data_IF_948849060313
#
_entry.id   IF_948849060313
#
_cell.length_a   1.000
_cell.length_b   1.000
_cell.length_c   1.000
_cell.angle_alpha   90.00
_cell.angle_beta   90.00
_cell.angle_gamma   90.00
#
_symmetry.space_group_name_H-M   'P 1'
#
loop_
_entity.id
_entity.type
_entity.pdbx_description
1 polymer ?
#
# COMPACT_ATOMS: atom_id res chain seq x y z
N UNK A 1 -52.42 -17.11 18.63
CA UNK A 1 -51.11 -17.25 17.22
C UNK A 1 -51.08 -18.28 16.16
N UNK A 2 -51.23 -17.82 15.33
CA UNK A 2 -51.65 -18.96 14.21
C UNK A 2 -50.29 -19.54 13.47
N UNK A 3 -50.37 -21.19 13.37
CA UNK A 3 -49.30 -21.43 12.65
C UNK A 3 -48.39 -20.98 11.75
N UNK A 4 -48.91 -20.01 11.23
CA UNK A 4 -48.47 -19.27 9.57
C UNK A 4 -47.81 -17.92 10.46
N UNK A 5 -48.40 -17.93 11.67
CA UNK A 5 -47.48 -16.41 12.31
C UNK A 5 -46.03 -17.29 12.98
N UNK A 6 -46.23 -18.16 13.38
CA UNK A 6 -44.94 -18.72 13.85
C UNK A 6 -44.31 -18.94 13.03
N UNK A 7 -44.65 -19.45 12.18
CA UNK A 7 -43.68 -19.64 10.83
C UNK A 7 -42.84 -18.69 9.85
N UNK A 8 -43.88 -17.47 10.07
CA UNK A 8 -43.93 -16.56 9.56
C UNK A 8 -42.51 -15.50 10.57
N UNK A 9 -42.40 -15.74 11.61
CA UNK A 9 -41.39 -15.25 12.39
C UNK A 9 -40.08 -15.86 12.85
N UNK A 10 -40.63 -17.31 12.36
CA UNK A 10 -39.30 -18.26 12.60
C UNK A 10 -38.46 -17.95 11.08
N UNK A 11 -38.58 -17.63 10.07
CA UNK A 11 -38.46 -17.58 8.86
C UNK A 11 -37.49 -16.18 8.69
N UNK A 12 -38.23 -15.28 9.34
CA UNK A 12 -37.50 -13.63 9.80
C UNK A 12 -36.54 -13.78 10.66
N UNK A 13 -36.25 -14.49 11.58
CA UNK A 13 -35.61 -14.89 12.77
C UNK A 13 -34.05 -15.28 11.83
N UNK A 14 -34.47 -16.38 10.87
CA UNK A 14 -33.35 -17.00 10.12
C UNK A 14 -33.13 -16.25 8.81
N UNK A 15 -33.64 -14.93 8.32
CA UNK A 15 -32.74 -14.18 7.60
C UNK A 15 -32.65 -13.00 8.14
N UNK A 16 -32.91 -12.75 9.57
CA UNK A 16 -32.18 -11.89 9.85
C UNK A 16 -30.71 -12.44 10.51
N UNK A 17 -30.45 -13.59 10.79
CA UNK A 17 -29.14 -14.42 11.48
C UNK A 17 -27.97 -14.68 10.43
N UNK A 18 -29.11 -14.85 9.52
CA UNK A 18 -28.11 -15.20 7.60
C UNK A 18 -27.70 -13.48 7.35
N UNK A 19 -28.28 -12.49 7.38
CA UNK A 19 -28.15 -10.92 6.85
C UNK A 19 -26.51 -10.80 7.91
N UNK A 20 -26.97 -11.39 9.14
CA UNK A 20 -25.79 -10.48 10.51
C UNK A 20 -24.38 -11.87 9.99
N UNK A 21 -24.69 -12.84 9.79
CA UNK A 21 -23.74 -13.65 9.16
C UNK A 21 -22.30 -13.30 7.77
N UNK A 22 -22.86 -12.42 6.75
CA UNK A 22 -22.11 -11.74 5.69
C UNK A 22 -21.20 -10.73 6.12
N UNK A 23 -20.69 -10.26 7.44
CA UNK A 23 -20.06 -9.46 7.76
C UNK A 23 -18.43 -9.63 7.36
N UNK A 24 -18.14 -8.86 6.43
CA UNK A 24 -17.12 -9.13 5.47
C UNK A 24 -15.96 -8.96 6.59
N UNK A 25 -14.99 -8.73 7.30
CA UNK A 25 -14.16 -8.09 8.03
C UNK A 25 -12.98 -7.62 6.49
N UNK A 26 -13.31 -5.90 7.25
CA UNK A 26 -12.15 -5.06 6.23
C UNK A 26 -10.86 -5.22 6.57
N UNK A 27 -10.13 -6.64 6.00
CA UNK A 27 -8.21 -6.40 6.65
C UNK A 27 -8.16 -5.23 5.73
N UNK A 28 -7.52 -4.46 6.29
CA UNK A 28 -6.50 -3.39 5.67
C UNK A 28 -5.00 -3.79 5.77
N UNK A 29 -4.48 -4.57 4.77
CA UNK A 29 -3.23 -5.27 4.50
C UNK A 29 -2.20 -4.05 4.26
N UNK A 30 -1.24 -3.37 5.06
CA UNK A 30 0.00 -2.47 4.81
C UNK A 30 0.59 -3.38 3.48
N UNK A 31 1.19 -2.15 3.22
CA UNK A 31 1.67 -2.33 1.84
C UNK A 31 3.47 -1.00 2.44
N UNK A 32 4.38 -1.89 1.66
CA UNK A 32 5.79 -1.11 1.68
C UNK A 32 6.11 -1.45 0.43
N UNK A 33 6.41 0.11 -0.37
CA UNK A 33 7.32 -0.31 -1.59
C UNK A 33 8.50 -0.14 -1.96
N UNK A 34 9.14 -0.89 -2.71
CA UNK A 34 10.88 -1.18 -2.73
C UNK A 34 10.99 -0.45 -3.87
N UNK A 35 11.04 1.12 -4.27
CA UNK A 35 11.82 1.47 -5.97
C UNK A 35 12.90 0.66 -6.47
N UNK A 36 12.82 0.43 -7.85
CA UNK A 36 14.58 0.13 -7.93
C UNK A 36 15.82 1.27 -8.23
N UNK A 37 16.40 0.77 -8.87
CA UNK A 37 17.56 1.77 -9.48
C UNK A 37 17.25 2.47 -10.47
N UNK A 38 17.80 4.17 -10.41
CA UNK A 38 17.28 4.98 -11.16
C UNK A 38 16.17 5.43 -10.87
N UNK A 39 14.87 5.28 -9.68
CA UNK A 39 13.91 5.51 -9.43
C UNK A 39 14.01 6.05 -8.06
N UNK A 40 12.62 6.88 -7.26
CA UNK A 40 12.99 7.32 -6.11
C UNK A 40 11.70 6.63 -5.47
N UNK A 41 11.23 6.67 -4.20
CA UNK A 41 10.13 6.87 -3.45
C UNK A 41 8.75 7.47 -4.07
N UNK A 42 9.20 8.27 -4.60
CA UNK A 42 7.94 10.06 -4.45
C UNK A 42 7.71 10.13 -6.01
N UNK A 43 8.43 9.79 -7.26
CA UNK A 43 7.89 10.53 -8.27
C UNK A 43 6.40 9.90 -8.42
N UNK A 44 5.60 11.00 -9.02
CA UNK A 44 4.29 11.20 -9.71
C UNK A 44 4.05 10.40 -10.58
N UNK A 45 4.69 9.92 -11.28
CA UNK A 45 4.66 9.19 -12.59
C UNK A 45 5.32 7.54 -12.48
N UNK A 46 6.24 7.27 -11.51
CA UNK A 46 6.38 6.19 -10.92
C UNK A 46 5.72 5.79 -9.20
N UNK A 47 6.36 5.47 -8.53
CA UNK A 47 6.01 4.76 -7.41
C UNK A 47 5.15 5.70 -6.78
N UNK A 48 4.79 6.79 -7.07
CA UNK A 48 4.13 7.78 -6.36
C UNK A 48 2.35 7.66 -7.19
N UNK A 49 2.55 7.25 -8.26
CA UNK A 49 1.52 6.59 -8.86
C UNK A 49 1.02 5.32 -8.33
N UNK A 50 2.01 4.52 -8.47
CA UNK A 50 1.65 2.90 -7.84
C UNK A 50 1.07 3.48 -6.44
N UNK A 51 1.45 4.02 -5.71
CA UNK A 51 1.15 4.49 -3.97
C UNK A 51 -0.09 5.07 -3.66
N UNK A 52 -0.70 5.71 -4.78
CA UNK A 52 -2.50 6.36 -5.30
C UNK A 52 -3.10 5.54 -5.64
N UNK A 53 -2.63 4.59 -6.45
CA UNK A 53 -4.01 3.76 -6.93
C UNK A 53 -3.78 2.83 -6.04
N UNK A 54 -2.32 1.79 -5.18
CA UNK A 54 -3.00 1.26 -4.36
C UNK A 54 -4.03 1.96 -3.05
N UNK A 55 -3.82 2.94 -2.59
CA UNK A 55 -5.13 3.45 -1.58
C UNK A 55 -6.28 3.76 -2.11
N UNK A 56 -6.39 4.26 -3.52
CA UNK A 56 -7.89 4.11 -4.26
C UNK A 56 -8.84 3.16 -4.20
N UNK A 57 -7.68 1.40 -4.59
CA UNK A 57 -8.11 0.46 -5.05
C UNK A 57 -8.31 -0.44 -3.43
N UNK A 58 -7.54 -0.31 -2.54
CA UNK A 58 -7.75 -1.20 -1.08
C UNK A 58 -8.37 -0.39 -0.35
N UNK A 59 -9.73 0.55 0.07
CA UNK A 59 -10.20 0.99 1.05
C UNK A 59 -9.77 2.05 1.71
N UNK A 60 -8.29 2.57 0.96
CA UNK A 60 -7.22 3.72 1.84
C UNK A 60 -6.40 2.81 2.68
N UNK A 61 -5.54 1.00 2.60
CA UNK A 61 -4.66 1.05 3.07
C UNK A 61 -3.29 1.69 3.28
N UNK A 62 -3.33 1.70 4.60
CA UNK A 62 -1.82 2.04 4.70
C UNK A 62 -0.44 1.15 3.66
N UNK A 63 0.31 2.95 2.90
CA UNK A 63 1.14 2.54 2.09
C UNK A 63 2.35 3.77 2.73
N UNK A 64 3.43 2.86 2.83
CA UNK A 64 5.02 3.59 2.55
C UNK A 64 5.35 3.10 1.82
N UNK A 65 6.12 4.27 1.35
CA UNK A 65 7.11 3.81 -0.07
C UNK A 65 8.54 4.23 0.55
N UNK A 66 9.86 3.23 0.42
CA UNK A 66 10.84 3.41 1.21
C UNK A 66 11.32 4.65 0.20
N UNK A 67 12.36 5.38 0.95
CA UNK A 67 12.94 6.41 0.63
C UNK A 67 14.44 6.00 1.45
N UNK A 68 15.13 6.15 0.55
CA UNK A 68 16.84 5.63 0.93
C UNK A 68 17.43 7.51 1.24
N UNK A 69 17.33 7.75 0.58
CA UNK A 69 17.76 9.35 0.58
C UNK A 69 17.22 10.10 1.35
N UNK A 70 18.01 11.44 1.54
CA UNK A 70 17.35 12.97 2.85
C UNK A 70 16.29 13.46 2.04
N UNK A 71 16.77 13.48 0.55
CA UNK A 71 15.75 14.43 -0.06
C UNK A 71 15.58 13.04 -1.85
N UNK A 72 15.09 13.87 -2.83
CA UNK A 72 14.84 13.32 -4.04
C UNK A 72 15.74 12.93 -4.73
N UNK A 73 16.35 13.82 -5.14
CA UNK A 73 18.01 13.58 -5.96
C UNK A 73 18.79 12.82 -5.07
N UNK A 74 18.68 12.58 -3.66
CA UNK A 74 20.06 11.43 -2.60
C UNK A 74 19.34 10.26 -2.96
N UNK A 75 17.82 10.36 -2.85
CA UNK A 75 17.13 8.57 -3.04
C UNK A 75 17.36 8.14 -4.43
N UNK A 76 17.13 8.89 -5.50
CA UNK A 76 17.46 8.23 -6.59
C UNK A 76 19.14 7.96 -6.81
N UNK A 77 20.00 8.63 -6.34
CA UNK A 77 21.55 8.13 -6.25
C UNK A 77 21.83 7.46 -5.47
N UNK A 78 21.56 7.08 -4.60
CA UNK A 78 21.88 5.79 -3.52
C UNK A 78 21.48 4.20 -4.00
N UNK A 79 20.41 4.67 -5.41
CA UNK A 79 20.29 3.17 -6.03
C UNK A 79 20.57 3.35 -6.91
N UNK A 80 21.51 3.69 -7.68
CA UNK A 80 21.96 4.07 -8.71
C UNK A 80 23.07 3.50 -8.28
N UNK A 81 23.62 2.89 -9.15
CA UNK A 81 25.08 2.39 -9.27
C UNK A 81 26.04 3.38 -9.39
N UNK A 82 26.39 4.03 -8.17
CA UNK A 82 27.70 4.43 -8.00
C UNK A 82 28.89 3.51 -8.74
N UNK A 83 29.64 4.21 -9.80
CA UNK A 83 30.60 3.86 -10.75
C UNK A 83 31.98 3.57 -9.56
N UNK A 84 32.74 2.47 -9.54
CA UNK A 84 33.48 1.87 -8.87
C UNK A 84 34.32 2.81 -8.45
N UNK A 85 34.20 4.42 -8.35
CA UNK A 85 35.05 5.58 -7.87
C UNK A 85 36.07 5.33 -6.49
N UNK A 86 35.63 3.87 -5.82
CA UNK A 86 37.25 3.68 -4.68
C UNK A 86 37.86 2.84 -5.86
N UNK A 87 38.06 3.07 -7.15
CA UNK A 87 39.37 2.99 -7.24
C UNK A 87 39.77 4.31 -8.40
N UNK A 88 39.15 5.46 -8.45
CA UNK A 88 39.33 6.86 -9.16
C UNK A 88 38.41 7.36 -8.63
N UNK A 89 39.56 8.55 -7.24
CA UNK A 89 38.74 9.13 -5.83
C UNK A 89 38.10 9.93 -6.96
N UNK A 90 36.77 10.57 -6.32
CA UNK A 90 35.74 11.13 -6.35
C UNK A 90 36.34 12.94 -6.18
N UNK A 91 35.53 13.43 -7.57
CA UNK A 91 36.55 15.13 -7.24
C UNK A 91 35.77 15.79 -6.25
N UNK A 92 34.63 15.28 -6.24
CA UNK A 92 33.46 16.59 -5.07
C UNK A 92 34.32 16.28 -3.40
N UNK A 93 35.13 15.69 -3.19
CA UNK A 93 35.81 15.20 -2.11
C UNK A 93 36.61 16.11 -1.63
N UNK A 94 37.29 16.88 -2.64
CA UNK A 94 38.34 18.00 -2.69
C UNK A 94 37.58 19.59 -1.83
N UNK A 95 38.44 19.91 -0.45
CA UNK A 95 37.95 20.76 0.03
C UNK A 95 38.71 21.59 -0.63
#
# INVERSE_FOLDING_TARGET
MEIKTLSLIAIIILLLYYIQSQKAELTLTPVVLWHGMGDTCCLPFSLGHIATVIKENTAGSYVHSLKIGGNLIDDYKKTYPQPLTGLVGDPETSP
#
